data_IF_049079485602
#
_entry.id   IF_049079485602
#
_cell.length_a   1.000
_cell.length_b   1.000
_cell.length_c   1.000
_cell.angle_alpha   90.00
_cell.angle_beta   90.00
_cell.angle_gamma   90.00
#
_symmetry.space_group_name_H-M   'P 1'
#
loop_
_entity.id
_entity.type
_entity.pdbx_description
1 polymer ?
#
# COMPACT_ATOMS: atom_id res chain seq x y z
N UNK A 1 53.78 -44.65 -45.42
CA UNK A 1 54.16 -43.03 -45.11
C UNK A 1 54.02 -42.74 -43.41
N UNK A 2 54.70 -42.66 -42.32
CA UNK A 2 54.03 -42.83 -41.45
C UNK A 2 53.79 -40.98 -40.11
N UNK A 3 52.96 -40.82 -39.44
CA UNK A 3 52.99 -39.94 -38.24
C UNK A 3 52.05 -39.18 -38.01
N UNK A 4 51.63 -39.28 -36.94
CA UNK A 4 51.35 -38.01 -35.98
C UNK A 4 50.49 -36.86 -35.74
N UNK A 5 49.43 -36.77 -35.37
CA UNK A 5 49.26 -35.36 -34.18
C UNK A 5 48.94 -34.12 -34.32
N UNK A 6 47.55 -33.85 -33.80
CA UNK A 6 47.40 -33.23 -33.49
C UNK A 6 46.41 -32.82 -32.07
N UNK A 7 46.85 -33.90 -30.77
CA UNK A 7 45.70 -33.68 -29.40
C UNK A 7 46.25 -32.14 -29.19
N UNK A 8 45.15 -31.48 -28.68
CA UNK A 8 45.35 -30.00 -28.48
C UNK A 8 44.20 -28.89 -29.03
N UNK A 9 42.94 -28.90 -28.85
CA UNK A 9 42.18 -27.98 -28.90
C UNK A 9 41.29 -28.62 -27.62
N UNK A 10 41.75 -28.36 -26.24
CA UNK A 10 40.39 -27.41 -25.49
C UNK A 10 39.40 -27.55 -25.39
N UNK A 11 39.08 -28.18 -24.07
CA UNK A 11 38.36 -28.09 -23.16
C UNK A 11 37.87 -26.63 -22.88
N UNK A 12 36.86 -26.53 -23.89
CA UNK A 12 36.00 -25.18 -23.56
C UNK A 12 34.67 -25.85 -23.57
N UNK A 13 34.03 -27.05 -23.21
CA UNK A 13 33.41 -27.48 -23.14
C UNK A 13 32.03 -27.04 -21.61
N UNK A 14 32.94 -26.60 -20.53
CA UNK A 14 32.43 -26.31 -19.08
C UNK A 14 32.66 -24.86 -19.07
N UNK A 15 31.78 -24.20 -19.49
CA UNK A 15 31.00 -23.21 -18.71
C UNK A 15 29.88 -22.33 -19.14
N UNK A 16 28.90 -23.22 -19.52
CA UNK A 16 27.27 -22.40 -19.52
C UNK A 16 26.79 -22.83 -18.49
N UNK A 17 27.18 -22.04 -17.39
CA UNK A 17 26.60 -21.80 -15.96
C UNK A 17 26.50 -20.71 -16.19
N UNK A 18 25.83 -19.87 -16.97
CA UNK A 18 25.45 -18.39 -16.49
C UNK A 18 24.05 -18.57 -16.29
N UNK A 19 23.84 -19.57 -14.92
CA UNK A 19 23.27 -18.19 -13.99
C UNK A 19 21.95 -17.50 -14.52
N UNK A 20 20.74 -17.60 -14.66
CA UNK A 20 19.75 -16.88 -14.98
C UNK A 20 19.36 -16.18 -13.62
N UNK A 21 20.42 -14.92 -13.19
CA UNK A 21 20.21 -14.12 -12.19
C UNK A 21 18.78 -13.58 -12.16
N UNK A 22 17.67 -14.09 -11.46
CA UNK A 22 16.45 -13.63 -11.47
C UNK A 22 16.91 -12.45 -10.29
N UNK A 23 17.03 -11.30 -10.99
CA UNK A 23 17.81 -10.46 -10.06
C UNK A 23 16.08 -9.62 -10.12
N UNK A 24 15.92 -10.06 -8.61
CA UNK A 24 14.93 -8.75 -8.16
C UNK A 24 14.91 -7.36 -8.03
N UNK A 25 14.99 -6.78 -9.19
CA UNK A 25 14.60 -5.49 -9.29
C UNK A 25 13.85 -4.46 -7.95
N UNK A 26 14.42 -3.91 -7.14
CA UNK A 26 13.70 -3.40 -6.63
C UNK A 26 12.66 -2.56 -6.85
N UNK A 27 11.18 -2.60 -6.66
CA UNK A 27 10.00 -2.01 -7.52
C UNK A 27 10.66 -0.48 -7.41
N UNK A 28 10.64 0.00 -8.94
CA UNK A 28 11.49 1.26 -8.78
C UNK A 28 9.81 1.64 -7.96
N UNK A 29 9.88 3.01 -7.20
CA UNK A 29 8.83 3.61 -6.12
C UNK A 29 8.04 3.76 -7.29
N UNK A 30 6.94 4.07 -7.78
CA UNK A 30 5.61 4.49 -8.74
C UNK A 30 5.87 5.81 -8.09
N UNK A 31 6.22 6.23 -9.13
CA UNK A 31 6.65 8.42 -9.24
C UNK A 31 4.60 8.31 -10.00
N UNK A 32 3.76 8.72 -8.02
CA UNK A 32 2.76 9.47 -8.41
C UNK A 32 2.87 10.99 -8.54
N UNK A 33 2.14 11.08 -9.32
CA UNK A 33 1.66 13.25 -9.58
C UNK A 33 0.80 13.48 -8.82
N UNK A 34 0.08 12.50 -8.25
CA UNK A 34 -1.06 13.12 -6.62
C UNK A 34 -0.76 12.19 -5.53
N UNK A 35 -1.03 13.20 -5.12
CA UNK A 35 -0.62 12.85 -3.21
C UNK A 35 -2.23 13.23 -2.92
N UNK A 36 -2.66 12.44 -2.13
CA UNK A 36 -3.71 12.12 -0.99
C UNK A 36 -3.19 12.46 0.07
N UNK A 37 -3.86 13.17 0.80
CA UNK A 37 -4.10 13.84 2.33
C UNK A 37 -5.42 13.46 3.67
N UNK A 38 -5.19 12.54 4.25
CA UNK A 38 -6.39 12.61 5.51
C UNK A 38 -6.62 13.86 6.16
N UNK A 39 -7.57 14.33 5.92
CA UNK A 39 -8.51 15.25 6.21
C UNK A 39 -7.37 17.02 6.21
N UNK A 40 -7.02 16.71 4.52
CA UNK A 40 -5.76 17.81 4.31
C UNK A 40 -4.81 17.87 4.93
N UNK A 41 -4.45 17.39 6.07
CA UNK A 41 -3.21 17.41 6.68
C UNK A 41 -2.02 17.17 6.07
N UNK A 42 -1.00 18.04 5.72
CA UNK A 42 0.26 17.91 5.61
C UNK A 42 0.88 16.69 5.90
N UNK A 43 0.62 16.50 7.48
CA UNK A 43 1.46 15.72 8.14
C UNK A 43 1.50 13.96 7.15
N UNK A 44 2.70 13.56 7.48
CA UNK A 44 2.96 12.20 6.75
C UNK A 44 2.36 11.18 8.44
N UNK A 45 1.12 11.21 8.12
CA UNK A 45 0.58 10.31 9.27
C UNK A 45 0.68 8.95 9.51
N UNK A 46 1.74 8.28 9.21
CA UNK A 46 2.40 7.15 9.65
C UNK A 46 1.17 6.60 10.93
N UNK A 47 1.29 7.08 11.77
CA UNK A 47 1.26 6.88 13.66
C UNK A 47 0.09 8.30 14.20
N UNK A 48 -1.11 7.48 14.75
CA UNK A 48 -2.07 8.65 15.50
C UNK A 48 -2.77 7.94 16.34
N UNK A 49 -2.72 8.61 17.47
CA UNK A 49 -3.74 8.43 18.45
C UNK A 49 -4.89 8.13 18.52
N UNK A 50 -5.46 7.20 19.09
CA UNK A 50 -6.71 6.95 18.43
C UNK A 50 -8.27 8.08 18.56
N UNK A 51 -7.87 9.24 19.46
CA UNK A 51 -8.68 10.15 19.65
C UNK A 51 -8.78 11.39 17.84
N UNK A 52 -7.33 11.26 18.01
CA UNK A 52 -6.94 11.86 16.61
C UNK A 52 -7.26 11.34 15.23
N UNK A 53 -7.18 10.02 15.49
CA UNK A 53 -8.02 8.96 14.32
C UNK A 53 -8.92 9.24 14.09
N UNK A 54 -10.08 8.98 14.85
CA UNK A 54 -11.71 9.13 15.19
C UNK A 54 -11.64 10.45 14.56
N UNK A 55 -11.11 11.43 14.86
CA UNK A 55 -11.20 12.96 14.72
C UNK A 55 -11.08 13.50 12.75
N UNK A 56 -10.04 12.78 12.63
CA UNK A 56 -9.28 12.62 11.20
C UNK A 56 -10.06 11.77 10.20
N UNK A 57 -10.60 10.88 10.51
CA UNK A 57 -11.23 9.49 9.41
C UNK A 57 -12.85 10.21 9.46
N UNK A 58 -13.14 11.11 9.79
CA UNK A 58 -14.73 11.62 9.76
C UNK A 58 -14.74 12.66 8.86
N UNK A 59 -13.37 13.53 8.80
CA UNK A 59 -12.97 14.50 7.92
C UNK A 59 -12.82 14.07 6.16
N UNK A 60 -13.34 14.53 5.02
CA UNK A 60 -12.91 14.53 3.68
C UNK A 60 -11.61 14.37 3.53
N UNK A 61 -10.98 13.81 2.67
CA UNK A 61 -10.00 13.05 2.43
C UNK A 61 -9.41 14.27 0.90
N UNK A 62 -8.49 15.08 1.06
CA UNK A 62 -7.48 15.98 -0.42
C UNK A 62 -6.48 15.42 -0.81
N UNK A 63 -6.42 15.81 -2.44
CA UNK A 63 -5.38 15.36 -2.96
C UNK A 63 -5.22 16.62 -3.44
N UNK A 64 -3.84 16.62 -4.15
CA UNK A 64 -3.08 17.85 -4.76
C UNK A 64 -2.19 17.26 -5.37
N UNK A 65 -1.73 18.17 -6.76
CA UNK A 65 -1.03 17.63 -7.44
C UNK A 65 0.09 17.63 -7.26
N UNK A 66 1.65 17.56 -8.44
CA UNK A 66 2.95 18.27 -8.29
C UNK A 66 3.07 19.59 -7.65
N UNK A 67 2.22 20.35 -8.37
CA UNK A 67 2.54 21.94 -8.43
C UNK A 67 1.37 22.29 -6.65
N UNK A 68 0.95 21.45 -6.20
CA UNK A 68 0.25 21.85 -4.91
C UNK A 68 -0.61 22.07 -5.47
N UNK A 69 -2.08 22.20 -5.96
CA UNK A 69 -2.88 22.80 -6.43
C UNK A 69 -4.17 21.41 -6.28
N UNK A 70 -4.98 21.84 -5.08
CA UNK A 70 -6.07 20.94 -4.92
C UNK A 70 -6.74 20.22 -5.91
N UNK A 71 -6.63 18.92 -6.39
CA UNK A 71 -7.58 18.10 -6.98
C UNK A 71 -9.20 17.62 -6.17
N UNK A 72 -9.88 17.53 -7.10
CA UNK A 72 -11.31 16.48 -6.69
C UNK A 72 -11.16 15.13 -6.69
N UNK A 73 -11.13 14.84 -5.11
CA UNK A 73 -11.21 13.30 -5.13
C UNK A 73 -12.27 12.57 -5.80
N UNK A 74 -12.32 11.71 -6.42
CA UNK A 74 -13.62 10.40 -7.26
C UNK A 74 -13.95 9.53 -5.96
N UNK A 75 -12.92 8.90 -5.61
CA UNK A 75 -13.33 7.92 -4.81
C UNK A 75 -12.10 6.90 -4.36
N UNK A 76 -12.33 5.76 -3.83
CA UNK A 76 -10.84 5.50 -2.73
C UNK A 76 -11.48 4.26 -2.01
N UNK A 77 -10.58 3.58 -1.61
CA UNK A 77 -10.41 1.90 -0.81
C UNK A 77 -10.30 2.71 0.43
N UNK A 78 -10.79 1.92 1.41
CA UNK A 78 -10.34 1.97 2.86
C UNK A 78 -9.94 0.02 3.35
N UNK A 79 -8.83 0.25 3.52
CA UNK A 79 -8.64 -0.94 4.10
C UNK A 79 -8.22 -1.35 5.40
N UNK A 80 -9.01 -2.01 6.16
CA UNK A 80 -8.97 -1.91 7.90
C UNK A 80 -8.42 -3.48 8.19
N UNK A 81 -7.24 -3.08 8.76
CA UNK A 81 -6.26 -4.62 8.88
C UNK A 81 -6.79 -4.16 11.19
N UNK A 82 -7.70 -4.70 11.67
CA UNK A 82 -8.15 -5.23 12.66
C UNK A 82 -7.51 -6.46 13.44
N UNK A 83 -6.64 -5.90 14.60
CA UNK A 83 -6.18 -7.26 15.78
C UNK A 83 -7.20 -8.01 16.49
N UNK A 84 -7.84 -8.90 15.58
CA UNK A 84 -8.59 -9.94 16.85
C UNK A 84 -7.66 -10.95 18.51
N UNK A 85 -7.78 -11.60 18.92
CA UNK A 85 -7.97 -12.14 19.65
C UNK A 85 -8.82 -13.45 19.57
N UNK A 86 -8.30 -14.56 18.96
CA UNK A 86 -8.59 -15.94 18.00
C UNK A 86 -8.22 -17.01 19.42
N UNK A 87 -8.51 -17.96 19.27
CA UNK A 87 -8.36 -19.42 19.55
C UNK A 87 -7.37 -20.33 18.47
N UNK A 88 -6.29 -21.14 19.24
CA UNK A 88 -5.74 -22.28 18.41
C UNK A 88 -6.30 -23.53 18.66
N UNK A 89 -5.89 -24.77 17.81
CA UNK A 89 -6.33 -26.09 17.80
C UNK A 89 -5.96 -26.35 19.52
N UNK A 90 -5.32 -25.96 20.32
CA UNK A 90 -5.09 -26.61 21.39
C UNK A 90 -5.93 -26.11 22.36
N UNK A 91 -6.79 -24.61 22.19
CA UNK A 91 -7.19 -23.95 23.28
C UNK A 91 -6.36 -23.01 23.74
N UNK A 92 -5.22 -22.64 22.96
CA UNK A 92 -4.43 -21.46 23.87
C UNK A 92 -4.94 -19.99 22.97
N UNK A 93 -4.82 -18.87 23.78
CA UNK A 93 -4.90 -17.72 22.57
C UNK A 93 -3.85 -17.32 21.61
N UNK A 94 -4.16 -16.61 20.48
CA UNK A 94 -3.49 -16.28 19.33
C UNK A 94 -3.80 -14.58 19.17
N UNK A 95 -2.84 -14.12 18.48
CA UNK A 95 -3.12 -12.66 17.55
C UNK A 95 -3.60 -13.17 15.73
N UNK A 96 -4.89 -12.61 15.57
CA UNK A 96 -5.16 -12.92 14.29
C UNK A 96 -5.17 -11.18 13.39
N UNK A 97 -4.85 -11.24 12.50
CA UNK A 97 -5.35 -9.56 11.62
C UNK A 97 -6.38 -9.91 10.47
N UNK A 98 -7.25 -9.19 10.46
CA UNK A 98 -8.47 -9.23 9.99
C UNK A 98 -8.58 -8.61 9.03
N UNK A 99 -8.79 -8.43 7.49
CA UNK A 99 -8.82 -7.57 6.81
C UNK A 99 -10.55 -7.04 5.93
N UNK A 100 -10.84 -6.12 6.54
CA UNK A 100 -11.65 -5.62 6.10
C UNK A 100 -11.54 -4.73 5.08
N UNK A 101 -12.49 -4.27 3.48
CA UNK A 101 -12.12 -3.27 2.41
C UNK A 101 -13.41 -2.52 2.24
N UNK A 102 -13.11 -1.41 2.00
CA UNK A 102 -14.79 -0.94 2.34
C UNK A 102 -14.57 0.57 0.80
N UNK A 103 -15.32 0.44 -0.36
CA UNK A 103 -15.06 1.16 -1.56
C UNK A 103 -15.79 2.40 -1.08
N UNK A 104 -15.36 3.74 -0.98
CA UNK A 104 -16.08 5.25 -0.83
C UNK A 104 -16.20 5.71 -2.14
N UNK A 105 -17.24 6.45 -2.13
CA UNK A 105 -17.37 7.38 -3.65
C UNK A 105 -17.31 9.08 -2.73
N UNK A 106 -16.48 9.53 -3.86
CA UNK A 106 -16.42 10.36 -3.66
C UNK A 106 -15.27 10.97 -2.27
N UNK A 107 -14.90 11.73 -1.59
CA UNK A 107 -13.95 11.98 -0.82
C UNK A 107 -13.80 11.68 0.86
N UNK A 108 -15.04 11.31 1.29
CA UNK A 108 -15.21 11.30 2.86
C UNK A 108 -15.56 9.58 2.98
N UNK A 109 -15.22 8.83 3.89
CA UNK A 109 -15.25 7.80 4.32
C UNK A 109 -17.29 7.89 4.73
N UNK A 110 -17.85 6.83 4.10
CA UNK A 110 -19.16 6.67 4.60
C UNK A 110 -19.59 6.73 6.22
N UNK A 111 -20.39 7.27 7.13
CA UNK A 111 -20.79 7.23 8.14
C UNK A 111 -21.32 6.10 9.26
N UNK A 112 -21.45 4.84 7.95
CA UNK A 112 -21.24 3.15 8.85
C UNK A 112 -20.43 2.94 9.33
N UNK A 113 -19.05 3.46 7.75
CA UNK A 113 -17.65 3.02 8.63
C UNK A 113 -16.99 3.91 9.37
N UNK A 114 -17.15 5.27 9.55
CA UNK A 114 -16.75 6.16 10.63
C UNK A 114 -17.27 5.28 11.99
N UNK A 115 -18.36 5.36 12.04
CA UNK A 115 -19.16 4.60 13.78
C UNK A 115 -18.45 3.07 13.59
N UNK A 116 -18.04 2.24 12.82
CA UNK A 116 -17.08 0.95 13.11
C UNK A 116 -15.80 1.49 13.78
N UNK A 117 -14.95 2.32 13.22
CA UNK A 117 -13.77 2.69 13.47
C UNK A 117 -14.11 3.41 14.72
N UNK A 118 -15.09 3.93 15.51
CA UNK A 118 -15.59 4.54 16.53
C UNK A 118 -15.13 3.41 17.64
N UNK A 119 -16.15 2.34 16.89
CA UNK A 119 -16.88 1.43 18.02
C UNK A 119 -15.42 -0.02 18.36
N UNK A 120 -14.94 0.31 16.79
CA UNK A 120 -13.62 -1.34 16.98
C UNK A 120 -12.36 -0.90 16.67
N UNK A 121 -11.90 0.20 16.54
CA UNK A 121 -10.63 -0.02 16.48
C UNK A 121 -9.87 0.46 17.49
N UNK A 122 -8.72 0.14 17.70
CA UNK A 122 -7.76 -0.12 18.84
C UNK A 122 -6.40 0.04 18.75
N UNK A 123 -5.65 0.29 19.63
CA UNK A 123 -4.39 0.24 19.06
C UNK A 123 -3.51 -0.69 18.63
N UNK A 124 -2.57 -0.10 17.47
CA UNK A 124 -1.56 -1.24 17.19
C UNK A 124 -2.82 -1.45 15.89
N UNK A 125 -4.38 -1.28 15.66
CA UNK A 125 -4.66 -1.58 14.31
C UNK A 125 -4.07 -0.74 12.93
N UNK A 126 -4.39 -1.05 12.18
CA UNK A 126 -3.76 -0.10 10.63
C UNK A 126 -4.78 -0.17 9.48
N UNK A 127 -5.17 1.37 9.50
CA UNK A 127 -6.07 1.50 8.44
C UNK A 127 -5.51 2.02 7.22
N UNK A 128 -5.60 1.56 6.01
CA UNK A 128 -4.87 1.94 4.77
C UNK A 128 -6.00 2.25 4.08
N UNK A 129 -5.75 3.51 3.12
CA UNK A 129 -6.29 4.41 2.53
C UNK A 129 -6.08 4.06 0.67
N UNK A 130 -6.64 3.64 -0.32
CA UNK A 130 -5.73 2.99 -1.51
C UNK A 130 -6.47 3.31 -2.79
N UNK A 131 -5.91 3.05 -3.97
CA UNK A 131 -6.77 3.35 -5.16
C UNK A 131 -7.61 4.40 -5.07
N UNK A 132 -6.40 5.73 -4.52
CA UNK A 132 -7.82 7.31 -4.53
C UNK A 132 -7.53 7.53 -5.66
N UNK A 133 -8.85 8.00 -6.71
CA UNK A 133 -8.84 8.06 -8.04
C UNK A 133 -9.35 9.40 -7.98
N UNK A 134 -8.58 10.61 -8.86
CA UNK A 134 -8.49 11.96 -8.35
C UNK A 134 -9.30 12.66 -10.10
N UNK A 135 -9.65 13.71 -10.48
CA UNK A 135 -9.84 14.36 -11.49
C UNK A 135 -8.76 15.16 -12.00
N UNK A 136 -8.08 14.82 -13.07
CA UNK A 136 -6.55 16.01 -13.31
C UNK A 136 -7.47 16.98 -14.04
N UNK A 137 -6.47 18.50 -14.15
CA UNK A 137 -7.04 19.40 -14.78
C UNK A 137 -7.42 18.64 -16.72
N UNK A 138 -6.74 17.56 -16.92
CA UNK A 138 -6.97 16.71 -18.53
C UNK A 138 -8.27 16.11 -18.66
N UNK A 139 -9.24 16.64 -17.49
CA UNK A 139 -9.91 15.47 -17.42
C UNK A 139 -10.56 13.90 -17.17
N UNK A 140 -9.21 13.66 -17.36
CA UNK A 140 -8.89 11.98 -16.91
C UNK A 140 -8.62 11.61 -15.40
N UNK A 141 -8.91 10.23 -15.09
CA UNK A 141 -9.07 9.59 -13.55
C UNK A 141 -7.20 9.38 -13.82
N UNK A 142 -7.03 10.04 -12.25
CA UNK A 142 -5.04 9.33 -12.15
C UNK A 142 -5.50 8.87 -10.56
N UNK A 143 -4.58 8.19 -10.25
CA UNK A 143 -4.35 7.39 -9.12
C UNK A 143 -3.02 7.99 -8.21
N UNK A 144 -3.73 8.38 -6.99
CA UNK A 144 -2.46 8.99 -5.44
C UNK A 144 -1.91 8.11 -4.81
N UNK A 145 -0.85 8.73 -4.43
CA UNK A 145 -0.48 7.80 -3.50
C UNK A 145 -1.37 7.90 -2.44
N UNK A 146 -1.27 6.07 -1.69
CA UNK A 146 -2.04 6.26 -0.59
C UNK A 146 -1.37 7.00 0.56
N UNK A 147 -2.73 6.38 1.44
CA UNK A 147 -2.33 7.15 2.65
C UNK A 147 -1.89 5.31 3.79
N UNK A 148 -1.30 5.69 4.67
CA UNK A 148 -1.34 4.59 5.73
C UNK A 148 -1.42 5.08 7.14
N UNK A 149 -2.60 4.17 8.25
CA UNK A 149 -2.23 5.20 9.18
C UNK A 149 -2.18 3.69 10.14
N UNK A 150 -1.52 4.11 11.18
CA UNK A 150 -1.31 3.30 12.04
C UNK A 150 -1.79 4.07 13.55
N UNK A 151 -2.71 2.93 14.35
CA UNK A 151 -3.44 3.95 15.62
C UNK A 151 -2.45 3.43 17.03
N UNK A 152 -2.48 3.89 17.63
CA UNK A 152 -1.56 4.48 18.80
C UNK A 152 -2.15 5.04 20.21
#
# INVERSE_FOLDING_TARGET
MRIRSKIGIVLLSGLLLTVFSFTDQPSSARKYEYTSYLACSSMETSTLPKKSFDSLIALPLCAKDSNKNSVQVQSFDVIYAERGLYQDSAGLPIIFTDYSTFQCEGNSVPKNVVSLFNERSYKGDTVSIENVKVKGPDNKSHICKGIKVIIK
#
